data_IF_584919288854
#
_entry.id   IF_584919288854
#
_cell.length_a   1.000
_cell.length_b   1.000
_cell.length_c   1.000
_cell.angle_alpha   90.00
_cell.angle_beta   90.00
_cell.angle_gamma   90.00
#
_symmetry.space_group_name_H-M   'P 1'
#
loop_
_entity.id
_entity.type
_entity.pdbx_description
1 polymer ?
#
# COMPACT_ATOMS: atom_id res chain seq x y z
N UNK A 1 37.82 13.02 -6.03
CA UNK A 1 38.71 12.71 -4.36
C UNK A 1 37.56 11.40 -4.09
N UNK A 2 38.29 10.13 -4.41
CA UNK A 2 37.73 8.76 -4.13
C UNK A 2 38.12 8.59 -2.79
N UNK A 3 37.25 7.48 -1.74
CA UNK A 3 37.27 7.17 -0.69
C UNK A 3 36.88 5.48 -0.61
N UNK A 4 37.36 4.60 -1.04
CA UNK A 4 36.90 3.11 -0.90
C UNK A 4 37.21 2.86 0.84
N UNK A 5 36.00 1.97 1.47
CA UNK A 5 36.09 1.25 2.61
C UNK A 5 35.76 -0.47 1.96
N UNK A 6 36.69 -1.36 2.40
CA UNK A 6 36.36 -2.28 2.14
C UNK A 6 37.00 -3.07 2.91
N UNK A 7 36.16 -3.66 3.89
CA UNK A 7 36.91 -4.95 5.31
C UNK A 7 35.83 -5.88 4.83
N UNK A 8 36.72 -6.58 4.49
CA UNK A 8 36.58 -8.45 4.62
C UNK A 8 37.17 -8.83 5.96
N UNK A 9 36.49 -9.82 6.98
CA UNK A 9 36.86 -10.76 7.60
C UNK A 9 35.79 -12.03 7.18
N UNK A 10 36.57 -13.26 7.67
CA UNK A 10 36.30 -14.28 6.93
C UNK A 10 36.76 -15.40 8.06
N UNK A 11 36.04 -16.69 8.39
CA UNK A 11 36.31 -17.84 8.37
C UNK A 11 35.96 -18.38 10.16
N UNK A 12 35.56 -19.41 9.99
CA UNK A 12 35.51 -20.68 10.52
C UNK A 12 34.10 -21.66 10.73
N UNK A 13 33.90 -22.56 10.27
CA UNK A 13 34.24 -23.64 10.66
C UNK A 13 33.54 -24.31 11.64
N UNK A 14 32.94 -25.65 11.49
CA UNK A 14 32.54 -26.80 12.67
C UNK A 14 31.61 -27.12 13.12
N UNK A 15 31.09 -28.12 12.80
CA UNK A 15 29.89 -28.99 13.62
C UNK A 15 28.68 -29.92 12.91
N UNK A 16 29.22 -30.84 12.31
CA UNK A 16 29.01 -31.88 11.82
C UNK A 16 28.31 -32.88 13.47
N UNK A 17 27.20 -33.38 13.77
CA UNK A 17 27.06 -34.36 14.64
C UNK A 17 25.91 -35.30 14.24
N UNK A 18 26.49 -36.45 14.08
CA UNK A 18 25.16 -37.95 13.91
C UNK A 18 25.09 -38.73 14.64
N UNK A 19 23.78 -39.55 14.81
CA UNK A 19 23.82 -40.56 15.80
C UNK A 19 22.05 -40.00 16.41
N UNK A 20 20.87 -40.47 16.78
CA UNK A 20 20.75 -41.60 16.43
C UNK A 20 19.55 -41.91 16.34
N UNK A 21 18.80 -43.24 15.34
CA UNK A 21 17.44 -43.73 15.10
C UNK A 21 16.67 -44.09 16.30
N UNK A 22 15.78 -44.12 17.25
CA UNK A 22 15.39 -44.90 17.96
C UNK A 22 13.36 -44.54 17.72
N UNK A 23 13.08 -45.44 17.31
CA UNK A 23 11.36 -45.32 17.03
C UNK A 23 10.69 -46.06 18.12
N UNK A 24 9.65 -45.21 18.78
CA UNK A 24 8.18 -45.50 19.90
C UNK A 24 7.28 -44.95 19.09
N UNK A 25 6.89 -46.27 18.71
CA UNK A 25 4.82 -45.81 17.91
C UNK A 25 4.35 -45.97 19.86
N UNK A 26 3.47 -45.04 19.10
CA UNK A 26 2.63 -44.21 20.57
C UNK A 26 1.78 -43.30 19.86
N UNK A 27 0.64 -44.02 19.92
CA UNK A 27 -0.77 -43.09 20.18
C UNK A 27 -0.74 -41.88 18.61
N UNK A 28 -2.07 -41.97 17.63
CA UNK A 28 -2.33 -40.78 17.42
C UNK A 28 -3.47 -40.50 18.30
N UNK A 29 -3.30 -39.45 19.20
CA UNK A 29 -3.99 -38.84 19.86
C UNK A 29 -4.53 -37.28 18.03
N UNK A 30 -5.91 -37.39 18.63
CA UNK A 30 -7.07 -36.49 17.34
C UNK A 30 -5.96 -35.31 18.15
N UNK A 31 -5.26 -34.34 17.81
CA UNK A 31 -5.02 -33.02 17.46
C UNK A 31 -6.21 -32.26 17.00
N UNK A 32 -7.15 -31.48 17.77
CA UNK A 32 -7.99 -30.57 17.70
C UNK A 32 -6.85 -29.62 16.68
N UNK A 33 -7.76 -28.83 15.04
CA UNK A 33 -7.17 -28.40 14.57
C UNK A 33 -7.52 -27.19 15.58
N UNK A 34 -6.75 -26.58 16.26
CA UNK A 34 -7.12 -24.91 16.54
C UNK A 34 -7.31 -24.13 15.20
N UNK A 35 -8.59 -23.72 15.02
CA UNK A 35 -9.21 -22.24 14.34
C UNK A 35 -8.27 -21.60 14.36
N UNK A 36 -7.23 -20.62 13.78
CA UNK A 36 -6.70 -19.60 14.03
C UNK A 36 -7.65 -18.33 14.20
N UNK A 37 -8.03 -17.94 15.46
CA UNK A 37 -8.54 -16.98 15.52
C UNK A 37 -8.69 -15.67 14.89
N UNK A 38 -9.52 -15.75 13.81
CA UNK A 38 -9.51 -14.51 13.26
C UNK A 38 -9.49 -13.03 13.73
N UNK A 39 -8.38 -12.04 13.97
CA UNK A 39 -8.11 -11.04 14.11
C UNK A 39 -9.43 -10.35 13.76
N UNK A 40 -10.61 -10.09 14.19
CA UNK A 40 -11.34 -9.08 13.76
C UNK A 40 -11.15 -8.09 13.60
N UNK A 41 -11.24 -7.89 12.02
CA UNK A 41 -10.64 -6.53 11.18
C UNK A 41 -12.50 -6.12 11.14
N UNK A 42 -12.32 -4.84 11.75
CA UNK A 42 -13.46 -4.16 12.01
C UNK A 42 -14.41 -4.02 10.08
N UNK A 43 -15.45 -4.00 9.92
CA UNK A 43 -16.06 -3.94 8.60
C UNK A 43 -15.32 -2.14 7.73
N UNK A 44 -14.70 -2.32 6.96
CA UNK A 44 -14.51 -1.04 6.04
C UNK A 44 -15.49 -0.26 6.04
N UNK A 45 -15.56 0.81 6.73
CA UNK A 45 -16.75 2.05 6.66
C UNK A 45 -16.69 2.08 4.92
N UNK A 46 -17.98 2.44 4.80
CA UNK A 46 -18.56 3.24 3.42
C UNK A 46 -17.59 4.73 3.49
N UNK A 47 -16.96 4.52 2.30
CA UNK A 47 -16.33 5.52 1.80
C UNK A 47 -17.34 6.77 1.07
N UNK A 48 -18.88 6.62 0.79
CA UNK A 48 -19.41 7.69 1.33
C UNK A 48 -19.64 8.78 2.62
N UNK A 49 -18.94 7.98 3.53
CA UNK A 49 -19.14 8.81 4.85
C UNK A 49 -17.54 8.18 5.26
N UNK A 50 -16.66 9.96 5.54
CA UNK A 50 -15.46 9.71 5.88
C UNK A 50 -14.47 9.69 5.08
N UNK A 51 -14.62 10.21 3.65
CA UNK A 51 -13.76 10.34 2.63
C UNK A 51 -13.88 11.37 1.83
N UNK A 52 -13.48 12.68 1.74
CA UNK A 52 -13.51 13.85 1.46
C UNK A 52 -12.72 14.37 0.57
N UNK A 53 -12.55 14.56 -0.66
CA UNK A 53 -11.97 15.37 -2.12
C UNK A 53 -12.11 16.99 -1.83
N UNK A 54 -10.59 17.54 -2.14
CA UNK A 54 -10.91 18.71 -2.17
C UNK A 54 -9.99 19.31 -3.25
N UNK A 55 -10.97 19.87 -4.47
CA UNK A 55 -9.91 20.29 -5.62
C UNK A 55 -8.94 21.60 -5.53
N UNK A 56 -8.00 21.03 -5.88
CA UNK A 56 -7.23 22.63 -6.02
C UNK A 56 -6.56 23.09 -7.10
N UNK A 57 -5.83 22.11 -7.82
CA UNK A 57 -6.18 22.63 -9.64
C UNK A 57 -6.53 21.65 -10.58
N UNK A 58 -6.68 22.32 -11.83
CA UNK A 58 -7.14 21.49 -13.15
C UNK A 58 -6.24 22.19 -13.82
N UNK A 59 -5.18 22.29 -14.55
CA UNK A 59 -5.16 23.07 -16.25
C UNK A 59 -4.65 21.99 -17.19
N UNK A 60 -4.60 22.27 -18.19
CA UNK A 60 -4.01 21.72 -19.24
C UNK A 60 -2.72 21.70 -18.65
N UNK A 61 -2.06 20.33 -19.65
CA UNK A 61 -0.37 21.06 -19.68
C UNK A 61 0.18 20.91 -20.68
N UNK A 62 1.66 21.78 -21.15
CA UNK A 62 2.23 21.90 -22.40
C UNK A 62 2.37 20.39 -23.12
N UNK A 63 1.54 19.54 -23.13
CA UNK A 63 1.68 18.16 -23.41
C UNK A 63 0.28 18.11 -24.04
N UNK A 64 0.31 17.78 -25.37
CA UNK A 64 -1.29 17.26 -25.79
C UNK A 64 -1.81 16.71 -25.67
N UNK A 65 -3.34 16.85 -25.11
CA UNK A 65 -4.64 16.05 -24.44
C UNK A 65 -3.99 15.61 -23.38
N UNK A 66 -3.26 15.90 -22.66
CA UNK A 66 -2.62 16.06 -20.80
C UNK A 66 -3.22 17.23 -20.32
N UNK A 67 -3.89 17.25 -19.07
CA UNK A 67 -4.05 17.94 -17.73
C UNK A 67 -3.31 17.72 -16.50
N UNK A 68 -2.82 18.67 -16.05
CA UNK A 68 -2.77 17.90 -14.20
C UNK A 68 -4.30 18.03 -13.47
N UNK A 69 -4.35 17.38 -12.53
CA UNK A 69 -5.16 17.60 -11.65
C UNK A 69 -4.66 17.44 -10.20
N UNK A 70 -4.91 18.47 -9.03
CA UNK A 70 -4.62 18.17 -7.96
C UNK A 70 -5.36 18.50 -6.77
N UNK A 71 -5.70 17.09 -6.07
CA UNK A 71 -6.44 17.47 -4.82
C UNK A 71 -6.05 17.18 -3.40
N UNK A 72 -6.25 17.61 -2.35
CA UNK A 72 -6.51 16.80 -1.17
C UNK A 72 -7.35 15.70 -0.44
N UNK A 73 -7.37 14.71 0.00
CA UNK A 73 -7.92 13.77 -0.28
C UNK A 73 -7.92 13.51 1.48
N UNK A 74 -9.06 13.34 1.90
CA UNK A 74 -9.01 13.31 3.50
C UNK A 74 -9.89 11.75 3.71
N UNK A 75 -9.14 11.23 4.77
CA UNK A 75 -9.76 10.05 5.39
C UNK A 75 -9.72 10.50 7.03
N UNK A 76 -11.07 9.95 7.21
CA UNK A 76 -11.66 9.44 8.66
C UNK A 76 -10.94 7.87 9.41
N UNK A 77 -10.39 7.61 10.40
CA UNK A 77 -9.76 6.40 10.63
C UNK A 77 -10.59 5.02 10.45
N UNK A 78 -9.69 4.11 10.05
CA UNK A 78 -10.20 3.20 9.11
C UNK A 78 -11.34 2.91 7.63
N UNK A 79 -11.28 4.51 7.57
CA UNK A 79 -11.99 4.64 5.88
C UNK A 79 -11.29 3.64 4.97
N UNK A 80 -11.75 3.24 4.20
CA UNK A 80 -10.83 2.41 2.35
C UNK A 80 -11.51 3.54 1.41
N UNK A 81 -10.92 3.86 0.31
CA UNK A 81 -11.15 4.41 -0.87
C UNK A 81 -11.79 3.40 -1.59
N UNK A 82 -12.95 3.30 -2.27
CA UNK A 82 -13.09 2.08 -3.65
C UNK A 82 -11.62 1.60 -4.58
N UNK A 83 -12.12 0.50 -4.87
CA UNK A 83 -11.28 0.34 -5.90
C UNK A 83 -11.36 0.76 -7.12
N UNK A 84 -10.43 1.61 -7.85
CA UNK A 84 -10.06 2.36 -8.93
C UNK A 84 -9.02 2.34 -9.56
N UNK A 85 -9.29 3.29 -10.84
CA UNK A 85 -7.83 3.42 -11.31
C UNK A 85 -7.94 4.90 -12.40
N UNK A 86 -7.08 5.46 -12.82
CA UNK A 86 -6.81 6.85 -13.60
C UNK A 86 -6.89 7.35 -14.98
N UNK A 87 -7.50 7.61 -15.41
CA UNK A 87 -6.73 7.60 -16.73
C UNK A 87 -5.05 8.31 -17.10
N UNK A 88 -4.21 7.93 -16.32
CA UNK A 88 -2.74 8.31 -16.39
C UNK A 88 -2.38 8.55 -14.90
N UNK A 89 -1.16 8.80 -14.71
CA UNK A 89 -0.29 8.66 -13.72
C UNK A 89 -1.17 9.38 -12.53
N UNK A 90 -0.96 8.78 -11.31
CA UNK A 90 -1.23 9.28 -10.19
C UNK A 90 0.44 9.43 -9.29
N UNK A 91 0.18 10.24 -8.45
CA UNK A 91 1.85 10.93 -7.12
C UNK A 91 0.61 10.78 -6.44
N UNK A 92 0.61 10.50 -5.60
CA UNK A 92 0.48 10.60 -3.87
C UNK A 92 1.48 10.73 -3.15
N UNK A 93 1.07 12.14 -2.13
CA UNK A 93 1.81 12.46 -1.26
C UNK A 93 1.41 12.17 0.36
N UNK A 94 1.70 11.46 1.53
CA UNK A 94 1.00 11.78 2.56
C UNK A 94 1.46 13.48 3.20
N UNK A 95 0.11 13.82 3.49
CA UNK A 95 0.57 15.16 4.32
C UNK A 95 0.50 14.56 6.03
N UNK A 96 -0.16 13.84 6.02
CA UNK A 96 -0.60 13.50 7.47
C UNK A 96 -1.68 12.17 7.74
N UNK A 97 -1.26 11.30 8.62
CA UNK A 97 -1.53 9.78 9.14
C UNK A 97 -0.94 9.18 8.76
N UNK A 98 -1.23 7.92 8.65
CA UNK A 98 -0.79 6.75 8.09
C UNK A 98 -1.45 5.83 6.59
N UNK A 99 -1.11 5.65 5.91
CA UNK A 99 -2.05 5.16 4.57
C UNK A 99 -1.44 3.29 4.55
N UNK A 100 -2.29 2.70 4.06
CA UNK A 100 -1.49 1.68 3.17
C UNK A 100 -2.41 1.51 2.06
N UNK A 101 -1.58 1.51 0.89
CA UNK A 101 -1.96 1.43 -0.46
C UNK A 101 -2.01 -0.36 -0.87
N UNK A 102 -2.84 -0.51 -1.53
CA UNK A 102 -2.90 -2.34 -2.27
C UNK A 102 -3.02 -1.30 -3.37
N UNK A 103 -2.06 -1.80 -4.58
CA UNK A 103 -1.93 -1.62 -5.93
C UNK A 103 -1.86 -3.22 -6.71
N UNK A 104 -3.03 -2.86 -7.97
CA UNK A 104 -3.07 -4.68 -8.29
C UNK A 104 -1.43 -5.10 -9.13
N UNK A 105 -1.06 -6.71 -9.06
CA UNK A 105 -0.09 -7.21 -8.72
C UNK A 105 1.44 -6.14 -8.11
N UNK A 106 1.35 -6.30 -7.39
CA UNK A 106 2.12 -5.49 -6.60
C UNK A 106 2.05 -5.63 -4.81
N UNK A 107 3.34 -5.82 -4.13
CA UNK A 107 2.77 -5.83 -2.81
C UNK A 107 2.28 -4.66 -1.96
N UNK A 108 1.71 -4.76 -1.18
CA UNK A 108 1.04 -4.00 -0.36
C UNK A 108 2.62 -2.54 0.53
N UNK A 109 1.98 -1.45 0.14
CA UNK A 109 3.21 -0.85 0.96
C UNK A 109 1.94 0.50 1.64
N UNK A 110 2.93 0.76 2.93
CA UNK A 110 2.65 1.31 4.04
C UNK A 110 3.36 2.82 4.33
N UNK A 111 2.65 3.97 3.77
CA UNK A 111 3.03 5.22 3.77
C UNK A 111 2.69 6.01 5.04
N UNK A 112 3.59 7.02 5.74
CA UNK A 112 3.39 8.02 6.57
C UNK A 112 3.67 9.17 6.29
N UNK A 113 3.43 10.20 6.80
CA UNK A 113 3.54 11.83 6.74
C UNK A 113 4.90 12.13 5.85
N UNK A 114 4.81 12.58 4.69
CA UNK A 114 6.11 12.71 4.17
C UNK A 114 6.58 12.18 2.96
N UNK A 115 6.00 10.58 2.90
CA UNK A 115 6.04 9.88 2.02
C UNK A 115 5.92 9.75 1.08
N UNK A 116 5.80 9.41 -0.17
CA UNK A 116 4.84 9.17 -1.37
C UNK A 116 5.18 8.01 -2.20
N UNK A 117 4.08 7.76 -2.96
CA UNK A 117 3.50 6.50 -3.92
C UNK A 117 3.56 7.15 -5.48
N UNK A 118 4.43 6.27 -5.96
CA UNK A 118 3.69 6.26 -7.75
C UNK A 118 2.87 5.54 -8.14
N UNK A 119 1.75 5.69 -9.06
CA UNK A 119 0.88 5.04 -8.89
C UNK A 119 0.78 4.66 -11.07
N UNK A 120 0.91 3.85 -11.03
CA UNK A 120 1.17 4.00 -12.99
C UNK A 120 -0.04 4.06 -13.14
N UNK A 121 -0.60 4.22 -14.67
CA UNK A 121 -1.44 5.05 -15.34
C UNK A 121 -2.35 3.44 -15.49
N UNK A 122 -3.31 3.62 -15.40
CA UNK A 122 -4.68 2.47 -15.59
C UNK A 122 -4.41 1.35 -14.13
N UNK A 123 -3.42 0.97 -13.25
CA UNK A 123 -3.48 0.28 -12.24
C UNK A 123 -4.66 0.60 -11.09
N UNK A 124 -5.15 -0.64 -10.89
CA UNK A 124 -6.62 -0.57 -10.20
C UNK A 124 -5.60 -0.57 -8.79
N UNK A 125 -6.34 0.27 -7.74
CA UNK A 125 -5.71 0.27 -6.28
C UNK A 125 -6.60 0.66 -5.31
N UNK A 126 -5.95 0.94 -4.04
CA UNK A 126 -7.22 1.12 -3.10
C UNK A 126 -6.00 2.18 -2.17
N UNK A 127 -6.47 2.83 -1.55
CA UNK A 127 -5.92 3.34 -0.03
C UNK A 127 -6.92 3.48 1.26
N UNK A 128 -6.18 3.07 2.29
CA UNK A 128 -6.79 2.89 3.12
C UNK A 128 -6.30 3.68 4.21
N UNK A 129 -6.89 4.78 5.19
CA UNK A 129 -6.04 5.03 7.01
C UNK A 129 -6.61 3.71 7.27
N UNK A 130 -5.27 3.75 7.80
CA UNK A 130 -5.10 2.27 8.96
C UNK A 130 -4.36 3.28 10.18
N UNK A 131 -4.17 4.35 10.10
CA UNK A 131 -4.46 5.21 10.89
C UNK A 131 -5.30 5.01 12.44
N UNK A 132 -5.23 5.93 13.25
CA UNK A 132 -6.09 5.74 14.58
C UNK A 132 -6.96 7.42 14.33
N UNK A 133 -6.34 8.05 13.69
CA UNK A 133 -6.25 9.58 13.42
C UNK A 133 -6.95 9.76 11.83
N UNK A 134 -7.31 11.11 12.14
CA UNK A 134 -7.99 11.23 9.88
C UNK A 134 -6.47 11.49 9.43
N UNK A 135 -6.27 10.80 8.43
CA UNK A 135 -5.19 10.77 7.46
C UNK A 135 -5.79 12.01 6.05
N UNK A 136 -5.06 12.41 5.83
CA UNK A 136 -4.35 12.95 4.65
C UNK A 136 -3.30 13.25 3.61
N UNK A 137 -3.54 13.30 2.33
CA UNK A 137 -2.46 13.26 1.08
C UNK A 137 -3.20 14.23 -0.16
N UNK A 138 -1.92 14.48 -0.45
CA UNK A 138 -2.24 15.46 -1.88
C UNK A 138 -1.84 14.10 -3.20
N UNK A 139 -2.74 14.48 -3.46
CA UNK A 139 -2.82 13.48 -5.01
C UNK A 139 -2.64 14.33 -6.27
N UNK A 140 -1.41 14.19 -6.97
CA UNK A 140 -1.32 15.03 -8.36
C UNK A 140 -1.52 13.80 -9.55
N UNK A 141 -2.32 13.95 -10.65
CA UNK A 141 -2.56 13.60 -11.50
C UNK A 141 -2.03 13.96 -12.63
N UNK A 142 -1.42 12.79 -13.55
CA UNK A 142 -1.36 13.43 -14.88
C UNK A 142 -1.80 12.70 -16.11
N UNK A 143 -3.16 13.32 -16.39
CA UNK A 143 -4.17 12.34 -17.31
C UNK A 143 -4.44 12.90 -18.02
N UNK A 144 -5.22 11.87 -19.43
CA UNK A 144 -5.89 12.37 -20.24
C UNK A 144 -7.01 13.14 -19.61
N UNK A 145 -7.34 14.25 -21.03
CA UNK A 145 -7.98 15.82 -20.76
C UNK A 145 -9.50 15.11 -21.34
N UNK A 146 -10.54 15.54 -20.57
CA UNK A 146 -11.77 15.45 -20.46
C UNK A 146 -12.12 13.89 -20.01
N UNK A 147 -11.63 13.13 -19.71
CA UNK A 147 -11.51 11.98 -19.28
C UNK A 147 -12.24 11.46 -17.55
N UNK A 148 -13.01 10.72 -17.47
CA UNK A 148 -13.42 10.42 -15.87
C UNK A 148 -11.99 10.57 -14.87
N UNK A 149 -11.75 11.42 -13.73
CA UNK A 149 -10.50 10.90 -13.41
C UNK A 149 -10.46 9.91 -12.53
N UNK A 150 -11.43 9.54 -11.85
CA UNK A 150 -11.42 8.29 -11.41
C UNK A 150 -12.22 7.34 -12.20
N UNK A 151 -11.65 6.00 -12.11
CA UNK A 151 -12.37 4.80 -12.92
C UNK A 151 -12.91 4.06 -11.81
N UNK A 152 -14.34 3.51 -11.16
CA UNK A 152 -14.05 2.45 -10.76
C UNK A 152 -14.20 1.09 -11.38
N UNK A 153 -13.25 0.19 -10.48
CA UNK A 153 -12.87 -1.04 -10.93
C UNK A 153 -13.39 -1.84 -9.58
N UNK A 154 -13.54 -3.06 -10.48
CA UNK A 154 -14.62 -4.39 -9.66
C UNK A 154 -13.41 -4.99 -9.03
#
# INVERSE_FOLDING_TARGET
MSRNNKTKIACLLGGTFVATALTVFGGVSHADEAKPASTGQAPAKSWQTGLKRTDLIKRDLDVQGQEVVQVIVDFDPGVVSPRHAHPGVEVAHVLSGTFEYELEGQPNVVLNAGESLYIPAGTAHVAKNVGKGKASELATYIVKKDAPLVILKQ
#
